data_IF_156478828882
#
_entry.id   IF_156478828882
#
_cell.length_a   1.000
_cell.length_b   1.000
_cell.length_c   1.000
_cell.angle_alpha   90.00
_cell.angle_beta   90.00
_cell.angle_gamma   90.00
#
_symmetry.space_group_name_H-M   'P 1'
#
loop_
_entity.id
_entity.type
_entity.pdbx_description
1 polymer ?
#
# COMPACT_ATOMS: atom_id res chain seq x y z
N UNK A 1 17.95 -29.55 -21.96
CA UNK A 1 18.29 -29.46 -20.23
C UNK A 1 17.95 -28.14 -19.83
N UNK A 2 17.31 -27.41 -20.79
CA UNK A 2 17.53 -25.51 -20.51
C UNK A 2 15.93 -25.02 -20.00
N UNK A 3 15.63 -24.46 -19.51
CA UNK A 3 14.11 -23.77 -19.32
C UNK A 3 14.41 -22.15 -19.37
N UNK A 4 13.34 -21.23 -19.75
CA UNK A 4 13.51 -19.98 -19.05
C UNK A 4 13.72 -19.95 -17.87
N UNK A 5 14.46 -18.42 -17.60
CA UNK A 5 13.92 -18.31 -16.09
C UNK A 5 13.34 -16.89 -15.80
N UNK A 6 13.83 -15.80 -16.38
CA UNK A 6 12.85 -14.69 -16.70
C UNK A 6 12.54 -14.60 -18.40
N UNK A 7 11.17 -13.59 -18.58
CA UNK A 7 10.84 -13.53 -19.60
C UNK A 7 9.90 -12.00 -18.99
N UNK A 8 10.60 -10.68 -20.43
CA UNK A 8 10.58 -9.43 -20.64
C UNK A 8 8.50 -9.62 -20.35
N UNK A 9 7.75 -8.40 -19.45
CA UNK A 9 7.09 -8.10 -19.15
C UNK A 9 5.91 -7.53 -20.17
N UNK A 10 6.62 -6.47 -21.47
CA UNK A 10 6.05 -6.13 -22.13
C UNK A 10 6.29 -6.77 -23.57
N UNK A 11 7.25 -7.21 -23.82
CA UNK A 11 7.55 -8.32 -25.64
C UNK A 11 7.93 -9.61 -25.70
N UNK A 12 7.36 -10.82 -24.16
CA UNK A 12 7.50 -11.91 -24.02
C UNK A 12 9.04 -12.35 -24.46
N UNK A 13 9.64 -11.53 -24.38
CA UNK A 13 11.32 -12.46 -25.15
C UNK A 13 12.26 -12.56 -24.06
N UNK A 14 12.94 -13.53 -24.07
CA UNK A 14 13.82 -13.73 -22.68
C UNK A 14 14.65 -13.29 -21.85
N UNK A 15 14.51 -13.10 -21.29
CA UNK A 15 15.28 -12.70 -20.45
C UNK A 15 16.47 -12.91 -19.19
N UNK A 16 16.98 -14.62 -19.56
CA UNK A 16 17.62 -15.51 -18.69
C UNK A 16 16.77 -16.88 -18.71
N UNK A 17 18.21 -17.46 -18.63
CA UNK A 17 17.78 -19.39 -18.89
C UNK A 17 18.33 -20.05 -17.71
N UNK A 18 17.91 -21.10 -17.37
CA UNK A 18 18.21 -21.93 -16.45
C UNK A 18 18.65 -23.85 -16.61
N UNK A 19 19.58 -24.47 -16.12
CA UNK A 19 19.79 -25.50 -16.57
C UNK A 19 19.06 -26.33 -15.64
N UNK A 20 18.02 -27.65 -15.80
CA UNK A 20 17.30 -28.11 -14.73
C UNK A 20 17.87 -28.79 -13.62
N UNK A 21 19.07 -28.97 -14.11
CA UNK A 21 19.82 -29.88 -12.78
C UNK A 21 21.21 -29.46 -12.62
N UNK A 22 22.15 -28.23 -12.91
CA UNK A 22 23.38 -28.08 -13.24
C UNK A 22 23.49 -26.82 -12.37
N UNK A 23 24.62 -26.30 -11.85
CA UNK A 23 24.34 -24.69 -11.24
C UNK A 23 24.62 -23.53 -12.80
N UNK A 24 24.08 -23.98 -13.73
CA UNK A 24 24.17 -23.12 -14.77
C UNK A 24 22.75 -22.10 -14.75
N UNK A 25 23.01 -20.87 -14.48
CA UNK A 25 21.75 -19.93 -15.04
C UNK A 25 22.57 -18.48 -15.38
N UNK A 26 21.74 -17.71 -16.56
CA UNK A 26 22.36 -16.62 -16.98
C UNK A 26 21.00 -15.59 -17.19
N UNK A 27 21.28 -14.25 -17.05
CA UNK A 27 20.23 -13.40 -17.26
C UNK A 27 21.06 -12.23 -18.12
N UNK A 28 20.07 -11.88 -19.10
CA UNK A 28 19.93 -10.71 -20.97
C UNK A 28 20.02 -9.44 -19.74
N UNK A 29 19.60 -8.97 -18.79
CA UNK A 29 19.38 -7.38 -17.79
C UNK A 29 21.21 -7.23 -17.11
N UNK A 30 21.36 -6.58 -16.64
CA UNK A 30 22.19 -6.03 -15.62
C UNK A 30 22.40 -6.08 -14.58
N UNK A 31 22.33 -7.12 -13.34
CA UNK A 31 21.96 -7.18 -11.98
C UNK A 31 22.69 -6.03 -11.05
N UNK A 32 23.92 -5.67 -11.77
CA UNK A 32 25.08 -5.21 -11.17
C UNK A 32 24.53 -3.40 -11.14
N UNK A 33 23.20 -2.94 -11.40
CA UNK A 33 22.91 -2.00 -11.15
C UNK A 33 23.78 -0.44 -11.58
N UNK A 34 24.57 -0.59 -12.69
CA UNK A 34 25.46 0.89 -12.19
C UNK A 34 24.49 1.43 -13.23
N UNK A 35 23.43 2.42 -12.64
CA UNK A 35 22.09 4.04 -13.00
C UNK A 35 21.11 3.01 -13.00
N UNK A 36 20.75 1.27 -12.58
CA UNK A 36 19.01 1.20 -12.75
C UNK A 36 19.06 0.64 -10.77
N UNK A 37 17.92 -0.25 -10.88
CA UNK A 37 17.20 -0.76 -9.73
C UNK A 37 17.86 -1.93 -9.18
N UNK A 38 18.29 -1.87 -8.00
CA UNK A 38 18.77 -3.09 -6.96
C UNK A 38 18.76 -3.81 -7.21
N UNK A 39 17.14 -4.47 -7.24
CA UNK A 39 16.40 -5.25 -6.65
C UNK A 39 16.79 -6.55 -7.26
N UNK A 40 17.81 -6.88 -8.06
CA UNK A 40 17.98 -8.09 -8.61
C UNK A 40 19.92 -8.85 -7.94
N UNK A 41 20.72 -7.87 -7.29
CA UNK A 41 21.59 -7.78 -6.46
C UNK A 41 21.69 -9.41 -6.02
N UNK A 42 20.90 -9.85 -5.47
CA UNK A 42 20.75 -11.67 -4.99
C UNK A 42 21.04 -12.12 -5.72
N UNK A 43 21.33 -12.35 -6.87
CA UNK A 43 21.74 -13.07 -8.34
C UNK A 43 23.26 -13.17 -7.90
N UNK A 44 23.53 -11.96 -7.50
CA UNK A 44 25.51 -12.56 -6.91
C UNK A 44 25.75 -13.28 -5.68
N UNK A 45 24.71 -12.97 -4.88
CA UNK A 45 24.87 -13.80 -3.37
C UNK A 45 24.01 -15.51 -4.00
N UNK A 46 23.41 -16.01 -4.75
CA UNK A 46 23.28 -16.90 -5.07
C UNK A 46 24.20 -17.60 -5.84
N UNK A 47 24.76 -17.05 -6.89
CA UNK A 47 26.37 -17.32 -7.58
C UNK A 47 27.08 -17.93 -6.41
N UNK A 48 27.37 -17.43 -5.53
CA UNK A 48 28.77 -17.05 -4.88
C UNK A 48 28.18 -18.12 -4.14
N UNK A 49 27.62 -18.68 -3.03
CA UNK A 49 26.72 -19.67 -2.65
C UNK A 49 26.66 -20.70 -3.33
N UNK A 50 26.50 -21.22 -4.50
CA UNK A 50 26.68 -21.99 -5.70
C UNK A 50 27.95 -22.47 -5.96
N UNK A 51 28.87 -21.63 -6.07
CA UNK A 51 30.07 -21.57 -6.34
C UNK A 51 31.02 -22.55 -5.30
N UNK A 52 30.22 -21.68 -4.15
CA UNK A 52 31.00 -22.80 -2.68
C UNK A 52 30.52 -23.92 -2.52
N UNK A 53 29.20 -24.26 -2.40
CA UNK A 53 28.56 -25.24 -2.27
C UNK A 53 28.85 -26.65 -3.21
N UNK A 54 29.31 -26.15 -4.52
CA UNK A 54 29.74 -27.12 -5.39
C UNK A 54 30.95 -27.50 -5.45
N UNK A 55 31.72 -27.23 -4.47
CA UNK A 55 33.50 -27.60 -4.26
C UNK A 55 33.16 -28.95 -3.45
N UNK A 56 31.82 -29.20 -2.50
CA UNK A 56 31.64 -29.94 -1.79
C UNK A 56 30.97 -31.29 -2.21
N UNK A 57 29.87 -30.78 -3.83
CA UNK A 57 28.64 -31.19 -3.41
C UNK A 57 28.23 -30.41 -5.21
N UNK A 58 27.39 -31.68 -5.98
CA UNK A 58 26.66 -31.47 -7.25
C UNK A 58 25.19 -30.10 -6.45
N UNK A 59 25.27 -29.14 -7.42
CA UNK A 59 24.08 -28.13 -7.36
C UNK A 59 23.21 -28.12 -8.19
N UNK A 60 21.89 -27.60 -7.93
CA UNK A 60 20.99 -27.75 -8.68
C UNK A 60 20.76 -25.84 -8.08
N UNK A 61 20.69 -24.78 -8.93
CA UNK A 61 20.96 -23.55 -8.37
C UNK A 61 19.26 -23.23 -9.00
N UNK A 62 18.16 -24.04 -9.73
CA UNK A 62 16.97 -23.52 -10.41
C UNK A 62 16.09 -23.42 -9.10
N UNK A 63 15.82 -24.72 -8.03
CA UNK A 63 14.74 -24.59 -7.03
C UNK A 63 14.90 -23.15 -6.02
N UNK A 64 16.80 -23.01 -5.59
CA UNK A 64 16.92 -21.87 -4.80
C UNK A 64 16.42 -20.58 -5.35
N UNK A 65 16.66 -20.48 -6.98
CA UNK A 65 16.33 -19.13 -7.82
C UNK A 65 14.73 -18.97 -7.46
N UNK A 66 14.05 -20.03 -7.98
CA UNK A 66 12.82 -20.07 -7.67
C UNK A 66 12.79 -19.70 -6.23
N UNK A 67 12.44 -20.45 -5.36
CA UNK A 67 12.46 -20.08 -3.89
C UNK A 67 12.66 -18.58 -3.24
N UNK A 68 14.20 -17.79 -3.98
CA UNK A 68 14.47 -16.57 -3.28
C UNK A 68 13.36 -15.88 -4.11
N UNK A 69 12.81 -15.54 -5.61
CA UNK A 69 12.34 -15.04 -6.00
C UNK A 69 10.75 -14.85 -6.28
N UNK A 70 10.33 -15.79 -5.11
CA UNK A 70 8.80 -16.31 -5.46
C UNK A 70 8.34 -15.44 -3.83
N UNK A 71 7.43 -14.40 -4.62
CA UNK A 71 6.55 -13.61 -3.79
C UNK A 71 5.45 -14.61 -3.15
N UNK A 72 5.45 -15.10 -1.92
CA UNK A 72 4.57 -15.48 -0.91
C UNK A 72 3.38 -14.72 -0.65
N UNK A 73 2.30 -13.92 -1.09
CA UNK A 73 1.36 -12.67 -0.46
C UNK A 73 1.00 -13.03 0.97
N UNK A 74 0.83 -12.71 1.99
CA UNK A 74 0.82 -12.58 3.49
C UNK A 74 -0.63 -13.24 3.55
N UNK A 75 -0.83 -14.47 4.04
CA UNK A 75 -2.40 -15.25 4.28
C UNK A 75 -3.15 -13.97 4.37
N UNK A 76 -4.52 -13.88 3.63
CA UNK A 76 -5.70 -13.13 3.60
C UNK A 76 -5.46 -11.64 3.29
N UNK A 77 -3.95 -11.42 2.90
CA UNK A 77 -4.02 -9.90 2.39
C UNK A 77 -4.84 -9.99 1.12
N UNK A 78 -4.80 -11.09 -0.04
CA UNK A 78 -5.83 -11.06 -1.22
C UNK A 78 -7.02 -11.19 -0.35
N UNK A 79 -8.22 -10.92 -1.52
CA UNK A 79 -9.81 -10.91 -1.32
C UNK A 79 -9.39 -12.57 -2.26
N UNK A 80 -10.26 -13.51 -1.04
CA UNK A 80 -10.53 -15.17 -1.88
C UNK A 80 -11.72 -14.58 -3.39
N UNK A 81 -12.43 -13.73 -3.15
CA UNK A 81 -13.73 -13.36 -3.97
C UNK A 81 -13.43 -11.59 -4.65
N UNK A 82 -13.86 -11.38 -5.36
CA UNK A 82 -13.66 -9.98 -5.88
C UNK A 82 -15.08 -9.22 -5.47
N UNK A 83 -14.70 -8.43 -4.69
CA UNK A 83 -16.07 -7.38 -4.06
C UNK A 83 -17.29 -7.09 -5.27
N UNK A 84 -17.90 -7.25 -4.83
CA UNK A 84 -19.38 -6.97 -5.59
C UNK A 84 -19.80 -4.90 -5.64
N UNK A 85 -19.24 -4.52 -4.40
CA UNK A 85 -19.96 -3.88 -4.08
C UNK A 85 -18.70 -2.91 -3.14
N UNK A 86 -18.44 -1.84 -3.65
CA UNK A 86 -17.28 -0.98 -2.84
C UNK A 86 -18.28 0.54 -2.51
N UNK A 87 -17.65 1.01 -1.17
CA UNK A 87 -17.93 2.24 -0.58
C UNK A 87 -16.69 2.81 -0.88
N UNK A 88 -16.84 4.17 -1.62
CA UNK A 88 -15.49 4.89 -1.23
C UNK A 88 -15.90 6.21 -0.50
N UNK A 89 -14.87 6.82 0.72
CA UNK A 89 -14.99 8.03 1.04
C UNK A 89 -14.13 8.82 0.15
N UNK A 90 -14.94 9.86 -0.20
CA UNK A 90 -14.39 11.45 -0.98
C UNK A 90 -13.33 12.43 0.14
N UNK A 91 -12.91 13.17 -0.56
CA UNK A 91 -12.47 13.75 0.90
C UNK A 91 -12.98 15.25 1.35
N UNK A 92 -14.88 15.36 1.09
CA UNK A 92 -15.23 15.50 1.67
C UNK A 92 -15.04 18.02 0.91
N UNK A 93 -15.39 18.58 1.80
CA UNK A 93 -15.26 20.28 1.37
C UNK A 93 -13.52 20.14 1.49
N UNK A 94 -13.44 21.24 0.31
CA UNK A 94 -12.09 21.44 0.20
C UNK A 94 -11.50 22.36 1.40
N UNK A 95 -10.52 22.11 1.57
CA UNK A 95 -9.24 22.54 2.64
C UNK A 95 -8.12 23.06 1.88
N UNK A 96 -7.47 24.04 2.69
CA UNK A 96 -6.00 24.52 2.43
C UNK A 96 -5.42 22.92 2.89
N UNK A 97 -4.53 22.74 2.04
CA UNK A 97 -3.84 21.15 2.08
C UNK A 97 -4.80 20.02 1.94
N UNK A 98 -6.33 20.09 1.28
CA UNK A 98 -6.94 18.82 0.77
C UNK A 98 -7.92 19.70 -0.14
N UNK A 99 -6.79 19.79 -1.37
CA UNK A 99 -7.58 20.33 -2.64
C UNK A 99 -8.59 19.10 -3.38
N UNK A 100 -8.24 19.42 -4.75
CA UNK A 100 -8.99 18.53 -5.72
C UNK A 100 -8.09 17.25 -6.27
N UNK A 101 -7.30 17.43 -5.63
CA UNK A 101 -6.18 15.99 -6.00
C UNK A 101 -7.08 14.63 -5.66
N UNK A 102 -7.73 15.37 -4.25
CA UNK A 102 -9.01 14.20 -3.65
C UNK A 102 -10.08 13.68 -5.02
N UNK A 103 -10.48 14.45 -5.81
CA UNK A 103 -11.41 14.39 -6.52
C UNK A 103 -11.36 13.51 -7.62
N UNK A 104 -10.04 14.36 -8.35
CA UNK A 104 -9.71 13.62 -9.58
C UNK A 104 -8.90 12.34 -8.99
N UNK A 105 -8.39 11.42 -7.75
CA UNK A 105 -7.97 10.28 -7.49
C UNK A 105 -9.33 9.19 -7.16
N UNK A 106 -10.18 10.15 -6.64
CA UNK A 106 -11.57 9.23 -6.36
C UNK A 106 -12.16 8.77 -8.10
N UNK A 107 -12.18 9.64 -8.66
CA UNK A 107 -12.58 9.46 -10.16
C UNK A 107 -11.96 8.16 -10.44
N UNK A 108 -10.42 8.51 -10.32
CA UNK A 108 -9.62 7.10 -11.26
C UNK A 108 -10.08 6.24 -10.53
N UNK A 109 -10.35 6.31 -8.87
CA UNK A 109 -10.85 4.52 -8.14
C UNK A 109 -12.40 4.26 -8.68
N UNK A 110 -12.92 5.14 -8.98
CA UNK A 110 -14.07 4.86 -9.23
C UNK A 110 -14.18 4.34 -10.67
N UNK A 111 -13.04 4.40 -11.93
CA UNK A 111 -13.21 4.11 -13.28
C UNK A 111 -12.79 2.59 -13.11
N UNK A 112 -11.76 2.51 -12.12
CA UNK A 112 -10.92 1.35 -12.26
C UNK A 112 -12.48 0.04 -12.08
N UNK A 113 -12.91 0.36 -10.75
CA UNK A 113 -13.90 -0.47 -10.29
C UNK A 113 -15.14 -0.67 -11.51
N UNK A 114 -15.01 0.19 -12.05
CA UNK A 114 -16.37 -0.12 -13.12
C UNK A 114 -15.57 -0.82 -14.13
N UNK A 115 -14.88 -0.54 -14.61
CA UNK A 115 -13.66 -1.62 -15.44
C UNK A 115 -13.99 -3.19 -14.92
N UNK A 116 -14.05 -3.25 -13.88
CA UNK A 116 -14.02 -4.81 -12.93
C UNK A 116 -15.00 -5.41 -12.57
N UNK A 117 -16.20 -4.47 -13.58
CA UNK A 117 -17.73 -4.57 -13.05
C UNK A 117 -18.42 -4.77 -11.70
N UNK A 118 -17.56 -3.75 -10.70
CA UNK A 118 -17.44 -3.56 -9.41
C UNK A 118 -18.72 -2.35 -9.10
N UNK A 119 -19.99 -2.04 -8.14
CA UNK A 119 -21.08 -1.77 -8.19
C UNK A 119 -20.15 -0.69 -6.91
N UNK A 120 -19.97 0.64 -7.34
CA UNK A 120 -19.56 1.93 -6.78
C UNK A 120 -20.68 2.73 -6.03
N UNK A 121 -20.74 2.60 -4.42
CA UNK A 121 -20.74 3.64 -3.73
C UNK A 121 -20.01 5.31 -3.37
N UNK A 122 -20.56 5.91 -3.22
CA UNK A 122 -19.58 7.22 -2.95
C UNK A 122 -20.10 7.58 -2.15
N UNK A 123 -19.40 8.85 -0.78
CA UNK A 123 -19.99 9.48 0.53
C UNK A 123 -19.31 10.55 -0.17
N UNK A 124 -19.74 11.70 -0.33
CA UNK A 124 -18.68 13.34 -0.77
C UNK A 124 -20.09 14.19 -0.41
N UNK A 125 -19.42 15.03 0.83
CA UNK A 125 -20.63 16.17 0.96
C UNK A 125 -20.16 17.61 0.11
N UNK A 126 -19.25 17.28 -0.65
CA UNK A 126 -18.76 18.42 -1.91
C UNK A 126 -19.42 18.28 -2.95
N UNK A 127 -20.52 18.75 -3.05
CA UNK A 127 -21.63 19.06 -4.72
C UNK A 127 -20.62 19.62 -5.46
N UNK A 128 -19.19 20.25 -5.40
CA UNK A 128 -18.79 20.91 -6.44
C UNK A 128 -17.85 20.26 -6.75
N UNK A 129 -17.90 18.64 -7.27
CA UNK A 129 -16.54 17.87 -7.31
C UNK A 129 -17.51 16.85 -8.95
N UNK A 130 -16.20 16.54 -10.03
CA UNK A 130 -16.59 15.11 -10.65
C UNK A 130 -16.71 14.35 -10.09
N UNK A 131 -15.94 13.81 -8.91
CA UNK A 131 -16.88 12.70 -8.37
C UNK A 131 -17.82 12.36 -8.09
N UNK A 132 -18.55 13.40 -7.74
CA UNK A 132 -20.07 13.25 -7.50
C UNK A 132 -20.86 13.11 -8.89
N UNK A 133 -20.52 13.92 -9.93
CA UNK A 133 -20.84 13.41 -11.25
C UNK A 133 -22.27 13.10 -11.76
N UNK A 134 -23.48 13.07 -12.36
CA UNK A 134 -24.03 12.10 -12.43
C UNK A 134 -23.65 10.95 -13.55
N UNK A 135 -23.86 9.55 -12.85
CA UNK A 135 -23.18 8.49 -13.41
C UNK A 135 -21.89 8.05 -13.77
N UNK A 136 -21.40 8.76 -12.71
CA UNK A 136 -19.54 8.35 -12.85
C UNK A 136 -19.85 7.30 -11.44
N UNK A 137 -20.09 7.29 -10.14
CA UNK A 137 -20.81 6.55 -9.79
C UNK A 137 -22.13 6.14 -9.45
N UNK A 138 -22.30 4.47 -9.54
CA UNK A 138 -23.73 4.52 -9.44
C UNK A 138 -24.84 4.59 -8.14
N UNK A 139 -23.79 4.92 -7.15
CA UNK A 139 -24.75 5.82 -6.42
C UNK A 139 -24.24 6.87 -5.56
N UNK A 140 -24.63 8.21 -4.97
CA UNK A 140 -24.20 9.47 -4.82
C UNK A 140 -24.93 9.51 -3.17
N UNK A 141 -23.87 9.84 -1.98
CA UNK A 141 -24.37 10.19 -0.88
C UNK A 141 -23.71 11.68 -0.44
N UNK A 142 -24.55 12.71 -0.74
CA UNK A 142 -23.93 13.95 -0.17
C UNK A 142 -24.57 13.94 1.19
N UNK A 143 -23.75 13.26 2.16
CA UNK A 143 -23.21 12.60 3.29
C UNK A 143 -22.18 13.65 3.83
N UNK A 144 -22.08 14.28 5.50
CA UNK A 144 -20.49 14.59 6.51
C UNK A 144 -19.91 12.83 6.42
N UNK A 145 -19.02 13.11 6.42
CA UNK A 145 -17.98 12.21 6.44
C UNK A 145 -17.15 11.57 7.91
N UNK A 146 -18.57 11.31 8.71
CA UNK A 146 -18.23 11.45 10.16
C UNK A 146 -18.79 10.07 9.99
N UNK A 147 -18.04 8.99 11.60
CA UNK A 147 -18.25 7.66 11.97
C UNK A 147 -20.17 7.40 11.91
N UNK A 148 -21.06 8.31 12.28
CA UNK A 148 -22.58 7.89 12.05
C UNK A 148 -23.24 7.65 10.85
N UNK A 149 -22.48 8.88 10.20
CA UNK A 149 -23.29 8.68 8.45
C UNK A 149 -22.63 7.84 7.76
N UNK A 150 -21.55 7.44 7.74
CA UNK A 150 -20.66 6.28 7.21
C UNK A 150 -21.17 5.06 7.47
N UNK A 151 -21.31 5.05 8.65
CA UNK A 151 -22.23 3.38 9.34
C UNK A 151 -23.80 3.10 8.97
N UNK A 152 -24.45 4.37 8.94
CA UNK A 152 -25.56 4.14 8.06
C UNK A 152 -25.55 4.05 6.70
N UNK A 153 -24.62 4.50 5.91
CA UNK A 153 -24.48 4.13 4.59
C UNK A 153 -24.02 2.68 4.87
N UNK A 154 -23.23 2.03 5.49
CA UNK A 154 -22.76 0.36 5.39
C UNK A 154 -24.12 -0.28 5.75
N UNK A 155 -24.75 0.37 6.83
CA UNK A 155 -25.85 -0.71 7.23
C UNK A 155 -26.96 -0.72 6.26
N UNK A 156 -27.50 0.48 5.45
CA UNK A 156 -28.33 0.19 4.89
C UNK A 156 -27.55 -0.24 3.00
N UNK A 157 -26.62 -0.16 2.56
CA UNK A 157 -25.92 -0.98 1.47
C UNK A 157 -25.34 -1.53 1.60
N UNK A 158 -24.60 -2.10 2.25
CA UNK A 158 -23.87 -3.84 2.93
C UNK A 158 -22.81 -4.04 2.14
N UNK A 159 -21.85 -2.94 1.66
CA UNK A 159 -20.39 -2.65 0.93
C UNK A 159 -19.82 -4.01 1.41
N UNK A 160 -18.94 -4.73 0.60
CA UNK A 160 -18.25 -6.15 0.77
C UNK A 160 -16.89 -5.53 0.99
N UNK A 161 -16.20 -4.05 0.16
CA UNK A 161 -15.59 -3.76 -0.05
C UNK A 161 -15.35 -1.77 0.43
N UNK A 162 -14.05 -1.77 1.30
CA UNK A 162 -14.24 0.01 1.65
C UNK A 162 -12.59 0.63 1.11
N UNK A 163 -12.83 1.44 0.67
CA UNK A 163 -11.89 2.08 0.13
C UNK A 163 -11.50 3.83 0.54
N UNK A 164 -10.29 4.14 1.54
CA UNK A 164 -10.11 5.15 2.63
C UNK A 164 -9.15 6.05 1.88
N UNK A 165 -8.08 5.53 1.14
CA UNK A 165 -7.42 6.02 0.63
C UNK A 165 -7.13 7.44 -0.68
N UNK A 166 -8.49 7.86 -0.78
CA UNK A 166 -8.79 8.63 -1.90
C UNK A 166 -9.28 9.71 -1.79
N UNK A 167 -9.75 9.83 0.07
CA UNK A 167 -10.41 11.15 0.66
C UNK A 167 -9.65 11.61 0.93
N UNK A 168 -8.07 11.80 1.33
CA UNK A 168 -7.43 12.51 2.09
C UNK A 168 -7.55 12.44 3.30
N UNK A 169 -7.13 13.32 4.45
CA UNK A 169 -6.84 12.89 5.97
C UNK A 169 -8.56 12.89 6.38
N UNK A 170 -9.19 13.55 5.63
CA UNK A 170 -10.55 12.83 6.28
C UNK A 170 -11.08 12.10 5.97
N UNK A 171 -11.41 11.20 4.95
CA UNK A 171 -11.63 9.77 4.99
C UNK A 171 -10.91 8.74 5.62
N UNK A 172 -8.91 9.02 5.79
CA UNK A 172 -8.33 8.17 6.02
C UNK A 172 -8.93 8.45 7.81
N UNK A 173 -9.16 9.59 8.80
CA UNK A 173 -9.43 9.62 10.13
C UNK A 173 -10.73 8.83 10.37
N UNK A 174 -12.10 9.37 9.04
CA UNK A 174 -12.91 8.69 9.53
C UNK A 174 -12.86 7.23 9.41
N UNK A 175 -11.76 6.35 8.60
CA UNK A 175 -11.60 5.25 8.38
C UNK A 175 -11.04 4.69 10.12
N UNK A 176 -10.65 5.20 10.42
CA UNK A 176 -9.50 4.65 11.54
C UNK A 176 -10.67 4.76 12.79
N UNK A 177 -11.50 5.83 13.19
CA UNK A 177 -12.82 5.60 14.03
C UNK A 177 -13.61 4.88 13.49
N UNK A 178 -13.91 4.43 12.34
CA UNK A 178 -14.96 3.07 12.21
C UNK A 178 -14.17 1.91 12.57
N UNK A 179 -12.70 2.07 12.24
CA UNK A 179 -11.94 0.47 12.57
C UNK A 179 -12.24 0.47 13.93
N UNK A 180 -11.97 1.47 14.61
CA UNK A 180 -11.69 1.90 16.30
C UNK A 180 -13.12 0.95 17.06
N UNK A 181 -14.22 1.85 16.07
CA UNK A 181 -15.66 1.38 16.45
C UNK A 181 -16.06 -0.09 15.88
N UNK A 182 -15.06 -1.04 15.44
CA UNK A 182 -15.68 -2.49 15.11
C UNK A 182 -16.24 -2.20 14.35
N UNK A 183 -16.77 -1.43 13.47
CA UNK A 183 -18.00 -1.26 12.39
C UNK A 183 -17.88 -2.00 11.12
N UNK A 184 -16.54 -1.89 10.63
CA UNK A 184 -16.26 -2.97 9.48
C UNK A 184 -16.19 -4.23 9.51
N UNK A 185 -15.62 -4.70 10.94
CA UNK A 185 -15.72 -6.33 11.28
C UNK A 185 -17.41 -6.29 11.74
N UNK A 186 -18.30 -5.39 12.11
CA UNK A 186 -19.84 -6.15 12.43
C UNK A 186 -20.13 -6.01 11.01
N UNK A 187 -20.13 -5.02 10.52
CA UNK A 187 -20.86 -5.16 9.00
C UNK A 187 -20.10 -6.03 7.99
N UNK A 188 -18.90 -6.57 8.28
CA UNK A 188 -18.36 -8.06 6.92
C UNK A 188 -17.54 -6.92 6.31
N UNK A 189 -17.36 -5.68 6.08
CA UNK A 189 -16.97 -4.76 5.37
C UNK A 189 -15.34 -4.92 5.30
N UNK A 190 -14.85 -4.93 3.97
CA UNK A 190 -13.31 -5.35 3.74
C UNK A 190 -12.34 -3.78 3.67
N UNK A 191 -11.74 -3.66 4.07
CA UNK A 191 -10.29 -2.54 3.97
C UNK A 191 -9.93 -2.85 3.04
N UNK A 192 -10.17 -2.45 1.59
CA UNK A 192 -9.10 -2.62 0.02
C UNK A 192 -7.70 -1.42 0.25
N UNK A 193 -6.68 -2.20 -0.56
CA UNK A 193 -5.51 -1.47 -0.59
C UNK A 193 -5.04 -1.60 0.63
N UNK A 194 -4.22 -0.48 1.22
CA UNK A 194 -3.15 -0.13 2.57
C UNK A 194 -4.26 -0.63 3.47
N UNK A 195 -3.80 -1.74 4.40
CA UNK A 195 -4.21 -2.18 5.69
C UNK A 195 -4.62 -1.01 6.58
N UNK A 196 -5.67 -0.95 7.61
CA UNK A 196 -5.65 0.35 8.10
C UNK A 196 -4.96 0.05 9.51
N UNK A 197 -4.34 -0.91 9.95
CA UNK A 197 -2.49 -1.11 11.15
C UNK A 197 -1.41 -0.18 10.45
N UNK A 198 -1.59 -0.50 8.89
CA UNK A 198 -0.34 0.37 8.49
C UNK A 198 -0.53 2.26 8.32
N UNK A 199 -1.36 2.20 7.85
CA UNK A 199 -1.88 3.68 7.88
C UNK A 199 -2.19 4.37 9.19
N UNK A 200 -2.17 3.55 10.49
CA UNK A 200 -1.87 4.37 12.00
C UNK A 200 -0.81 4.55 11.96
N UNK A 201 0.27 3.47 11.59
CA UNK A 201 1.69 3.36 12.06
C UNK A 201 2.33 4.22 11.06
N UNK A 202 2.10 5.03 9.84
CA UNK A 202 2.39 6.00 9.30
C UNK A 202 2.03 7.13 9.80
N UNK A 203 0.96 7.24 10.11
CA UNK A 203 0.32 8.67 10.52
C UNK A 203 0.79 9.21 11.77
N UNK A 204 1.21 7.91 13.35
CA UNK A 204 1.79 8.10 14.41
C UNK A 204 3.55 8.53 14.44
N UNK A 205 3.74 9.46 14.92
CA UNK A 205 5.26 9.65 14.69
C UNK A 205 6.21 8.83 15.18
N UNK A 206 5.62 8.66 16.43
CA UNK A 206 6.58 7.68 17.20
C UNK A 206 6.87 6.42 16.42
N UNK A 207 5.31 5.84 16.48
CA UNK A 207 5.25 4.33 15.49
C UNK A 207 5.18 4.31 14.52
N UNK A 208 5.92 4.94 13.85
CA UNK A 208 6.26 5.33 12.07
C UNK A 208 8.15 5.50 12.21
N UNK A 209 8.55 6.14 13.46
CA UNK A 209 10.42 6.22 13.79
C UNK A 209 10.77 4.77 14.03
N UNK A 210 9.26 3.99 15.37
CA UNK A 210 10.27 2.77 15.51
C UNK A 210 10.06 1.91 14.51
N UNK A 211 8.77 1.79 13.64
CA UNK A 211 9.00 0.99 12.54
C UNK A 211 9.90 1.18 11.22
N UNK A 212 10.81 2.37 10.90
CA UNK A 212 11.83 2.27 10.62
C UNK A 212 12.64 1.91 10.91
N UNK A 213 13.56 2.14 12.65
CA UNK A 213 14.65 1.62 12.94
C UNK A 213 14.64 0.26 12.93
N UNK A 214 13.17 -0.74 12.78
CA UNK A 214 13.26 -2.13 13.07
C UNK A 214 13.72 -2.73 11.75
N UNK A 215 14.02 -2.03 10.53
CA UNK A 215 14.41 -2.16 9.01
C UNK A 215 16.46 -1.65 9.38
N UNK A 216 16.96 -1.15 10.22
CA UNK A 216 18.13 -0.26 10.45
C UNK A 216 18.17 0.94 9.74
N UNK A 217 16.73 1.39 9.30
CA UNK A 217 16.88 2.70 8.96
C UNK A 217 16.99 4.19 9.53
N UNK A 218 17.30 4.92 9.20
CA UNK A 218 17.28 6.55 10.05
C UNK A 218 16.03 6.89 9.98
N UNK A 219 15.85 8.24 10.95
CA UNK A 219 15.08 9.22 11.15
C UNK A 219 15.45 10.33 11.64
N UNK A 220 15.32 11.49 11.04
CA UNK A 220 15.95 12.43 11.56
C UNK A 220 15.42 12.42 13.41
N UNK A 221 16.65 12.77 13.96
CA UNK A 221 16.35 12.58 15.58
C UNK A 221 14.92 13.83 15.59
N UNK A 222 13.99 13.18 16.22
CA UNK A 222 12.96 13.64 16.61
C UNK A 222 12.31 13.36 18.29
N UNK A 223 11.19 13.59 18.91
CA UNK A 223 11.03 13.17 19.97
C UNK A 223 9.21 13.70 19.78
N UNK A 224 8.18 12.74 20.07
CA UNK A 224 7.27 12.70 20.29
C UNK A 224 6.31 13.73 21.58
N UNK A 225 5.99 15.01 21.35
CA UNK A 225 5.27 15.32 22.66
C UNK A 225 4.44 15.83 22.94
N UNK A 226 3.68 15.97 23.68
CA UNK A 226 1.86 16.43 23.57
C UNK A 226 1.40 17.36 24.75
N UNK A 227 2.66 18.29 25.29
CA UNK A 227 2.26 19.59 25.46
C UNK A 227 3.54 20.50 25.41
N UNK A 228 3.43 21.62 25.39
CA UNK A 228 4.45 22.93 24.77
C UNK A 228 5.60 23.24 25.73
N UNK A 229 5.60 22.47 27.18
CA UNK A 229 6.56 22.45 27.81
C UNK A 229 7.43 20.72 27.68
N UNK A 230 7.09 19.89 27.36
CA UNK A 230 7.77 18.84 26.84
C UNK A 230 8.21 19.06 25.23
N UNK A 231 7.75 20.26 24.75
CA UNK A 231 8.16 20.75 22.88
C UNK A 231 9.62 21.80 23.20
N UNK A 232 9.29 22.45 24.53
CA UNK A 232 10.64 23.13 25.08
C UNK A 232 11.39 22.62 25.02
N UNK A 233 11.43 21.20 25.96
CA UNK A 233 12.39 20.76 26.68
C UNK A 233 13.27 19.30 25.86
N UNK A 234 12.22 19.03 24.79
CA UNK A 234 13.07 18.57 23.72
C UNK A 234 14.00 19.40 22.79
N UNK A 235 13.45 20.66 22.33
CA UNK A 235 14.21 21.38 21.76
C UNK A 235 15.15 21.75 22.19
N UNK A 236 15.55 22.07 23.47
CA UNK A 236 16.68 22.02 24.03
C UNK A 236 17.70 20.91 23.99
N UNK A 237 16.64 19.91 24.22
CA UNK A 237 18.17 18.10 24.09
C UNK A 237 18.60 18.50 21.93
N UNK A 238 17.50 18.56 21.42
CA UNK A 238 17.75 18.39 20.05
C UNK A 238 18.68 19.01 19.54
N UNK A 239 18.69 20.54 19.64
CA UNK A 239 19.42 21.67 19.42
C UNK A 239 18.42 22.34 18.51
N UNK A 240 18.86 23.82 18.68
CA UNK A 240 17.80 24.49 17.57
C UNK A 240 18.99 24.91 16.23
N UNK A 241 18.22 24.97 15.10
CA UNK A 241 16.76 24.88 14.92
C UNK A 241 16.20 23.67 15.01
N UNK A 242 14.70 23.97 15.58
CA UNK A 242 14.10 22.49 15.31
C UNK A 242 12.55 23.04 14.38
N UNK A 243 12.14 21.55 13.83
CA UNK A 243 11.04 21.54 13.27
C UNK A 243 9.96 20.88 14.05
N UNK A 244 8.63 21.56 14.55
CA UNK A 244 7.55 20.85 14.57
C UNK A 244 6.81 20.57 13.63
N UNK A 245 6.08 19.67 13.62
CA UNK A 245 4.69 18.95 12.85
C UNK A 245 4.02 18.33 13.64
N UNK A 246 2.44 18.48 12.95
CA UNK A 246 1.00 17.88 14.05
C UNK A 246 1.74 16.33 12.75
#
# INVERSE_FOLDING_TARGET
DWEPLFTNANDLSNEGIVHKTKPYFSVQFHPEHSAGPEDLELLFDLFLEAVNEHKSKPVCVRERLIEKLLYTPKSGSIPNTRPKKVLILGSGGLSIGQAGEFDYSGSQAIKALKEENIQTLLINPNIATVQTSKGLADKVYFLPLTKEYVEQVIKAERPNGVLLTFGGQTALNCGVELERAGIFSKYNVRILGTPITSIIETEDRKIFGDKIAEIGERVAPSEAVYSVQETLEAAERLGYPVMVRA
#
